data_IF_123647477275
#
_entry.id   IF_123647477275
#
_cell.length_a   1.000
_cell.length_b   1.000
_cell.length_c   1.000
_cell.angle_alpha   90.00
_cell.angle_beta   90.00
_cell.angle_gamma   90.00
#
_symmetry.space_group_name_H-M   'P 1'
#
loop_
_entity.id
_entity.type
_entity.pdbx_description
1 polymer ?
#
# COMPACT_ATOMS: atom_id res chain seq x y z
N UNK A 1 7.08 -34.29 4.22
CA UNK A 1 8.10 -33.02 4.07
C UNK A 1 8.21 -32.08 3.70
N UNK A 2 7.40 -30.87 4.26
CA UNK A 2 7.06 -29.66 3.44
C UNK A 2 8.09 -29.00 3.33
N UNK A 3 8.09 -28.39 2.40
CA UNK A 3 9.50 -27.65 1.76
C UNK A 3 8.98 -26.14 2.35
N UNK A 4 10.27 -25.77 3.01
CA UNK A 4 9.83 -24.30 3.99
C UNK A 4 10.28 -23.45 2.76
N UNK A 5 9.20 -22.73 2.84
CA UNK A 5 9.37 -21.37 1.76
C UNK A 5 10.88 -20.27 2.82
N UNK A 6 11.58 -20.03 1.48
CA UNK A 6 13.08 -19.53 1.88
C UNK A 6 13.17 -18.31 3.07
N UNK A 7 11.98 -18.02 3.36
CA UNK A 7 11.63 -16.59 4.19
C UNK A 7 10.46 -16.32 5.31
N UNK A 8 10.64 -17.89 5.32
CA UNK A 8 9.59 -17.97 6.38
C UNK A 8 10.92 -18.03 7.96
N UNK A 9 9.46 -16.71 8.81
CA UNK A 9 10.54 -16.99 10.30
C UNK A 9 10.42 -17.87 10.76
N UNK A 10 11.17 -18.47 11.38
CA UNK A 10 11.03 -19.01 12.43
C UNK A 10 11.39 -19.09 13.26
N UNK A 11 9.87 -19.38 14.59
CA UNK A 11 9.81 -19.40 15.82
C UNK A 11 9.55 -20.68 16.50
N UNK A 12 10.99 -20.75 17.56
CA UNK A 12 10.82 -21.85 18.34
C UNK A 12 9.73 -21.84 19.23
N UNK A 13 8.82 -23.31 19.38
CA UNK A 13 7.56 -23.26 20.48
C UNK A 13 7.97 -22.96 21.62
N UNK A 14 7.27 -22.10 22.24
CA UNK A 14 7.62 -21.53 23.77
C UNK A 14 8.24 -20.15 24.09
N UNK A 15 8.86 -19.95 22.62
CA UNK A 15 9.44 -18.50 22.86
C UNK A 15 8.17 -17.69 23.43
N UNK A 16 9.12 -16.23 23.79
CA UNK A 16 8.18 -15.44 24.38
C UNK A 16 8.40 -14.31 24.11
N UNK A 17 7.33 -13.38 23.57
CA UNK A 17 7.26 -11.65 23.60
C UNK A 17 6.30 -11.47 24.12
N UNK A 18 7.00 -10.51 25.13
CA UNK A 18 5.92 -10.07 25.83
C UNK A 18 5.26 -11.09 27.00
N UNK A 19 3.95 -11.15 26.90
CA UNK A 19 3.28 -11.74 27.78
C UNK A 19 2.92 -12.90 27.14
N UNK A 20 3.39 -13.09 25.53
CA UNK A 20 2.71 -14.15 24.91
C UNK A 20 3.76 -15.18 24.50
N UNK A 21 3.06 -16.47 24.94
CA UNK A 21 3.89 -17.56 24.73
C UNK A 21 3.82 -17.94 22.99
N UNK A 22 4.68 -18.49 22.20
CA UNK A 22 4.80 -18.74 20.78
C UNK A 22 4.07 -20.42 21.00
N UNK A 23 3.36 -20.99 20.06
CA UNK A 23 2.80 -22.44 20.23
C UNK A 23 3.27 -22.51 18.52
N UNK A 24 2.01 -23.55 17.78
CA UNK A 24 1.95 -23.92 16.51
C UNK A 24 2.12 -22.74 15.96
N UNK A 25 2.60 -22.95 14.81
CA UNK A 25 1.83 -22.10 13.02
C UNK A 25 1.01 -22.28 12.84
N UNK A 26 0.20 -20.91 12.03
CA UNK A 26 -0.87 -21.00 11.49
C UNK A 26 -0.85 -20.74 10.14
N UNK A 27 0.29 -19.98 9.89
CA UNK A 27 0.13 -19.57 8.65
C UNK A 27 2.03 -18.99 7.87
N UNK A 28 1.93 -19.66 6.68
CA UNK A 28 3.58 -18.91 6.28
C UNK A 28 3.56 -18.44 4.92
N UNK A 29 3.70 -16.60 5.02
CA UNK A 29 3.83 -16.03 3.62
C UNK A 29 5.06 -15.66 3.26
N UNK A 30 5.32 -15.14 1.80
CA UNK A 30 6.22 -14.52 0.80
C UNK A 30 6.90 -13.44 2.42
N UNK A 31 5.92 -12.95 3.09
CA UNK A 31 6.62 -11.57 3.96
C UNK A 31 6.30 -11.88 5.56
N UNK A 32 5.92 -13.05 6.16
CA UNK A 32 6.04 -12.82 7.21
C UNK A 32 5.36 -14.80 7.61
N UNK A 33 5.70 -15.21 9.33
CA UNK A 33 5.15 -16.39 9.40
C UNK A 33 4.19 -15.89 10.67
N UNK A 34 3.02 -16.66 10.75
CA UNK A 34 1.83 -16.26 12.08
C UNK A 34 2.03 -17.65 12.87
N UNK A 35 1.59 -17.49 14.27
CA UNK A 35 1.75 -18.14 15.07
C UNK A 35 0.46 -18.32 16.32
N UNK A 36 0.62 -19.43 16.73
CA UNK A 36 -0.90 -18.99 17.74
C UNK A 36 -0.09 -19.14 18.75
N UNK A 37 -0.50 -18.09 19.84
CA UNK A 37 -0.03 -18.04 21.04
C UNK A 37 -0.76 -17.73 22.10
N UNK A 38 -0.50 -18.28 23.41
CA UNK A 38 -1.18 -18.34 24.30
C UNK A 38 -0.40 -16.99 25.45
N UNK A 39 -1.35 -16.36 26.44
CA UNK A 39 -1.26 -15.47 26.80
C UNK A 39 -0.57 -16.00 28.64
N UNK A 40 0.43 -15.64 29.27
CA UNK A 40 1.29 -16.09 30.45
C UNK A 40 0.94 -15.61 31.40
N UNK A 41 0.07 -14.49 31.39
CA UNK A 41 -0.30 -13.83 33.21
C UNK A 41 -1.57 -14.27 33.12
N UNK A 42 -1.91 -14.55 34.58
CA UNK A 42 -3.12 -15.00 34.57
C UNK A 42 -4.56 -13.94 34.20
N UNK A 43 -5.91 -14.28 34.23
CA UNK A 43 -7.10 -14.24 33.53
C UNK A 43 -7.41 -12.53 33.90
N UNK A 44 -6.58 -11.95 33.93
CA UNK A 44 -6.95 -10.48 34.10
C UNK A 44 -6.92 -9.61 33.03
N UNK A 45 -6.73 -10.29 31.53
CA UNK A 45 -6.99 -9.03 30.25
C UNK A 45 -8.56 -9.87 29.72
N UNK A 46 -8.77 -10.96 30.08
CA UNK A 46 -9.77 -11.50 29.65
C UNK A 46 -9.59 -12.27 27.79
N UNK A 47 -8.39 -12.33 27.24
CA UNK A 47 -7.56 -12.88 26.21
C UNK A 47 -6.65 -14.31 26.87
N UNK A 48 -6.77 -15.07 26.06
CA UNK A 48 -5.81 -16.27 26.66
C UNK A 48 -5.43 -16.50 25.27
N UNK A 49 -5.69 -16.19 23.88
CA UNK A 49 -5.25 -16.19 22.86
C UNK A 49 -5.27 -15.26 21.55
N UNK A 50 -4.35 -15.72 20.93
CA UNK A 50 -3.51 -14.20 19.78
C UNK A 50 -3.19 -15.10 18.47
N UNK A 51 -2.64 -14.41 17.42
CA UNK A 51 -2.01 -14.67 16.36
C UNK A 51 -0.82 -13.73 16.14
N UNK A 52 0.50 -14.19 16.13
CA UNK A 52 1.46 -13.60 16.21
C UNK A 52 1.81 -13.29 15.35
N UNK A 53 1.88 -12.11 14.61
CA UNK A 53 2.48 -12.57 12.92
C UNK A 53 3.94 -11.41 13.51
N UNK A 54 5.15 -12.38 12.91
CA UNK A 54 6.41 -12.47 12.58
C UNK A 54 6.69 -11.53 11.28
N UNK A 55 7.73 -10.47 11.30
CA UNK A 55 7.61 -9.47 9.80
C UNK A 55 9.42 -10.28 10.38
N UNK A 56 9.58 -10.31 9.24
CA UNK A 56 11.23 -10.94 8.54
C UNK A 56 12.01 -9.73 9.34
N UNK A 57 13.37 -10.08 10.07
CA UNK A 57 14.16 -8.95 10.30
C UNK A 57 15.64 -9.43 9.44
N UNK A 58 17.29 -8.90 9.77
CA UNK A 58 18.48 -9.04 9.39
C UNK A 58 18.74 -10.05 8.48
N UNK A 59 18.80 -11.00 8.01
CA UNK A 59 19.51 -11.75 7.09
C UNK A 59 19.79 -11.30 5.93
N UNK A 60 18.54 -10.08 5.37
CA UNK A 60 18.75 -9.41 3.91
C UNK A 60 19.00 -8.45 3.45
N UNK A 61 19.33 -8.31 2.61
CA UNK A 61 19.98 -6.70 2.02
C UNK A 61 19.36 -5.75 2.44
N UNK A 62 20.40 -4.56 2.90
CA UNK A 62 19.55 -3.20 3.41
C UNK A 62 18.22 -3.07 2.45
N UNK A 63 18.39 -3.09 1.45
CA UNK A 63 17.59 -2.82 0.98
C UNK A 63 16.20 -3.79 0.68
N UNK A 64 16.15 -4.46 0.83
CA UNK A 64 14.80 -5.53 1.16
C UNK A 64 14.45 -5.28 2.65
N UNK A 65 15.31 -5.54 3.21
CA UNK A 65 14.82 -4.98 4.96
C UNK A 65 14.27 -3.88 5.15
N UNK A 66 14.30 -2.68 4.35
CA UNK A 66 13.78 -1.31 3.96
C UNK A 66 12.41 -1.58 3.87
N UNK A 67 11.91 -2.19 2.37
CA UNK A 67 10.91 -2.49 1.71
C UNK A 67 9.73 -3.42 2.65
N UNK A 68 10.54 -4.34 3.35
CA UNK A 68 9.79 -5.37 4.01
C UNK A 68 9.44 -4.31 5.54
N UNK A 69 10.21 -3.28 6.21
CA UNK A 69 9.69 -2.42 7.25
C UNK A 69 8.44 -1.40 6.51
N UNK A 70 8.60 -1.25 5.17
CA UNK A 70 8.06 -0.16 4.42
C UNK A 70 5.91 -0.90 4.66
N UNK A 71 6.22 -1.81 4.13
CA UNK A 71 5.30 -3.00 4.25
C UNK A 71 3.92 -3.03 5.74
N UNK A 72 5.20 -3.41 6.59
CA UNK A 72 4.73 -3.62 8.23
C UNK A 72 4.25 -2.14 8.14
N UNK A 73 5.03 -1.61 8.37
CA UNK A 73 4.30 0.16 8.83
C UNK A 73 2.83 0.15 7.81
N UNK A 74 2.92 -0.02 6.82
CA UNK A 74 1.75 0.52 6.36
C UNK A 74 0.54 -0.57 6.75
N UNK A 75 0.50 -1.66 6.87
CA UNK A 75 -0.13 -2.39 8.01
C UNK A 75 -0.68 -2.38 9.87
N UNK A 76 0.60 -1.72 9.92
CA UNK A 76 0.18 -1.11 11.36
C UNK A 76 -0.76 0.00 11.34
N UNK A 77 0.12 1.13 10.16
CA UNK A 77 -0.82 2.56 10.22
C UNK A 77 -2.45 1.94 10.00
N UNK A 78 -2.94 1.19 8.97
CA UNK A 78 -3.97 0.81 8.73
C UNK A 78 -4.65 0.30 9.33
N UNK A 79 -4.20 -0.68 10.52
CA UNK A 79 -5.21 -1.44 11.33
C UNK A 79 -4.95 -0.52 12.61
N UNK A 80 -4.22 0.44 13.11
CA UNK A 80 -4.23 1.51 13.99
C UNK A 80 -5.52 2.84 13.64
N UNK A 81 -5.48 2.91 12.51
CA UNK A 81 -6.38 3.93 12.39
C UNK A 81 -7.90 3.27 12.06
N UNK A 82 -8.00 2.01 11.48
CA UNK A 82 -9.31 1.57 11.08
C UNK A 82 -9.92 0.59 12.09
N UNK A 83 -10.79 0.63 12.84
CA UNK A 83 -11.39 -0.17 14.05
C UNK A 83 -13.01 -0.51 13.59
N UNK A 84 -12.96 -1.74 12.63
CA UNK A 84 -13.89 -1.99 11.64
C UNK A 84 -14.43 -3.37 12.21
N UNK A 85 -15.60 -3.78 12.60
CA UNK A 85 -15.82 -4.96 12.72
C UNK A 85 -15.65 -6.31 11.96
N UNK A 86 -15.10 -5.54 10.27
CA UNK A 86 -14.66 -6.43 9.31
C UNK A 86 -13.38 -6.54 8.82
N UNK A 87 -12.55 -6.08 9.56
CA UNK A 87 -10.82 -6.02 9.40
C UNK A 87 -10.44 -7.03 10.63
N UNK A 88 -9.35 -7.41 10.43
CA UNK A 88 -8.75 -8.07 11.36
C UNK A 88 -8.33 -7.11 12.22
N UNK A 89 -8.39 -7.24 14.12
CA UNK A 89 -7.78 -6.17 15.10
C UNK A 89 -6.47 -6.59 15.31
N UNK A 90 -6.21 -5.51 15.36
CA UNK A 90 -4.65 -5.62 15.99
C UNK A 90 -4.64 -5.32 17.80
N UNK A 91 -4.47 -5.98 18.48
CA UNK A 91 -3.96 -5.75 19.83
C UNK A 91 -2.94 -4.59 20.24
N UNK A 92 -1.91 -5.32 19.64
CA UNK A 92 -0.50 -4.62 20.17
C UNK A 92 0.67 -4.72 18.92
N UNK A 93 1.26 -4.14 19.26
CA UNK A 93 2.82 -4.38 18.17
C UNK A 93 3.99 -4.42 19.23
N UNK A 94 4.97 -5.15 18.94
CA UNK A 94 5.92 -5.45 19.49
C UNK A 94 7.22 -5.83 18.90
N UNK A 95 8.48 -5.26 19.27
CA UNK A 95 9.87 -5.59 18.78
C UNK A 95 10.50 -6.69 19.28
N UNK A 96 10.61 -7.70 19.05
CA UNK A 96 11.62 -8.60 19.72
C UNK A 96 13.00 -7.93 19.90
N UNK A 97 13.45 -8.47 21.18
CA UNK A 97 14.61 -7.64 21.80
C UNK A 97 15.45 -9.44 22.24
N UNK A 98 16.19 -9.57 22.05
CA UNK A 98 16.68 -11.03 21.84
C UNK A 98 18.31 -11.21 21.57
N UNK A 99 19.27 -10.69 21.42
CA UNK A 99 20.60 -10.93 21.17
C UNK A 99 21.16 -12.58 20.90
N UNK A 100 20.12 -13.26 21.58
CA UNK A 100 20.54 -14.42 21.84
C UNK A 100 20.47 -15.69 20.61
N UNK A 101 19.29 -14.35 20.14
CA UNK A 101 18.46 -15.28 18.34
C UNK A 101 18.09 -14.23 17.82
N UNK A 102 20.09 -13.92 16.99
CA UNK A 102 20.01 -12.87 16.00
C UNK A 102 19.08 -12.68 14.81
N UNK A 103 18.44 -14.21 14.52
CA UNK A 103 17.23 -14.27 13.43
C UNK A 103 16.42 -13.51 13.97
N UNK A 104 15.80 -13.64 15.44
CA UNK A 104 14.52 -13.08 15.52
C UNK A 104 14.50 -11.38 16.30
N UNK A 105 16.02 -11.22 16.13
CA UNK A 105 16.12 -9.43 17.04
C UNK A 105 15.86 -8.58 16.22
N UNK A 106 14.95 -7.53 16.86
CA UNK A 106 14.92 -6.22 16.64
C UNK A 106 13.45 -6.76 15.56
N UNK A 107 12.60 -7.74 15.34
CA UNK A 107 11.87 -8.28 14.65
C UNK A 107 10.18 -7.73 15.20
N UNK A 108 9.70 -7.71 14.18
CA UNK A 108 8.41 -6.57 14.62
C UNK A 108 7.52 -7.61 14.67
N UNK A 109 6.78 -7.68 15.46
CA UNK A 109 5.82 -8.62 15.93
C UNK A 109 4.55 -8.06 15.99
N UNK A 110 3.36 -8.43 15.61
CA UNK A 110 1.85 -7.86 15.48
C UNK A 110 1.18 -8.97 16.37
N UNK A 111 0.83 -8.17 17.42
CA UNK A 111 -0.18 -9.08 18.76
C UNK A 111 -1.84 -8.72 17.44
N UNK A 112 -2.30 -9.82 17.00
CA UNK A 112 -3.50 -10.10 16.42
C UNK A 112 -4.64 -10.86 17.26
N UNK A 113 -6.07 -10.57 17.07
CA UNK A 113 -7.44 -11.29 17.32
C UNK A 113 -6.76 -12.94 16.28
N UNK A 114 -7.11 -13.97 16.94
CA UNK A 114 -6.59 -15.08 16.73
C UNK A 114 -8.21 -15.24 16.06
N UNK A 115 -8.36 -16.20 14.93
CA UNK A 115 -8.77 -16.79 14.07
C UNK A 115 -8.84 -18.31 14.00
N UNK A 116 -10.35 -18.75 13.72
CA UNK A 116 -10.45 -20.53 13.63
C UNK A 116 -9.25 -21.21 12.24
N UNK A 117 -9.26 -20.19 11.31
CA UNK A 117 -9.13 -20.69 9.86
C UNK A 117 -9.41 -19.16 9.24
N UNK A 118 -9.03 -19.78 7.66
CA UNK A 118 -8.71 -19.00 6.14
C UNK A 118 -10.25 -19.83 5.56
N UNK A 119 -10.57 -19.13 4.91
CA UNK A 119 -11.29 -19.05 3.67
C UNK A 119 -10.69 -20.33 2.72
N UNK A 120 -9.55 -19.91 2.67
CA UNK A 120 -8.91 -20.99 1.95
C UNK A 120 -8.58 -22.56 2.71
N UNK A 121 -8.82 -22.35 4.06
CA UNK A 121 -8.91 -23.61 4.51
C UNK A 121 -10.20 -24.25 4.44
N UNK A 122 -11.08 -23.15 4.51
CA UNK A 122 -12.70 -23.63 4.51
C UNK A 122 -12.79 -24.73 2.88
N UNK A 123 -12.40 -23.84 2.02
CA UNK A 123 -12.45 -24.13 0.40
C UNK A 123 -12.23 -26.01 0.36
N UNK A 124 -10.34 -25.69 0.66
CA UNK A 124 -9.82 -26.91 0.64
C UNK A 124 -10.64 -28.55 1.61
N UNK A 125 -11.22 -27.94 2.17
CA UNK A 125 -12.25 -29.28 3.18
C UNK A 125 -13.81 -29.02 2.25
N UNK A 126 -14.49 -28.17 1.82
CA UNK A 126 -15.65 -27.91 1.28
C UNK A 126 -15.60 -27.27 0.04
N UNK A 127 -15.35 -27.18 -1.20
CA UNK A 127 -15.22 -26.26 -2.38
C UNK A 127 -15.98 -25.17 -2.24
N UNK A 128 -17.86 -25.73 -2.42
CA UNK A 128 -18.93 -25.14 -2.12
C UNK A 128 -19.60 -24.78 -1.50
N UNK A 129 -18.89 -24.57 -0.08
CA UNK A 129 -19.93 -24.31 1.34
C UNK A 129 -21.31 -23.69 1.34
N UNK A 130 -22.13 -24.31 1.67
CA UNK A 130 -23.44 -23.73 2.35
C UNK A 130 -23.70 -22.54 2.55
N UNK A 131 -22.72 -22.18 3.33
CA UNK A 131 -22.24 -20.80 3.84
C UNK A 131 -22.10 -19.78 2.90
N UNK A 132 -21.39 -20.01 1.93
CA UNK A 132 -20.59 -19.50 0.80
C UNK A 132 -21.26 -18.15 0.67
N UNK A 133 -22.58 -17.81 0.22
CA UNK A 133 -23.18 -16.65 0.03
C UNK A 133 -23.21 -15.78 1.35
N UNK A 134 -23.22 -16.33 2.21
CA UNK A 134 -23.37 -15.53 3.49
C UNK A 134 -21.71 -14.84 4.05
N UNK A 135 -21.08 -15.53 4.07
CA UNK A 135 -19.69 -15.63 3.65
C UNK A 135 -19.43 -14.14 2.86
N UNK A 136 -19.96 -14.24 1.78
CA UNK A 136 -19.37 -12.98 0.90
C UNK A 136 -19.95 -11.84 0.93
N UNK A 137 -20.87 -12.02 1.41
CA UNK A 137 -21.95 -10.84 1.87
C UNK A 137 -21.04 -10.08 3.24
N UNK A 138 -20.57 -10.76 3.91
CA UNK A 138 -19.15 -10.27 4.92
C UNK A 138 -18.14 -9.53 4.47
N UNK A 139 -17.34 -10.67 3.27
CA UNK A 139 -16.12 -10.39 2.64
C UNK A 139 -16.69 -8.76 1.84
N UNK A 140 -17.51 -8.79 1.50
CA UNK A 140 -18.47 -7.11 0.12
C UNK A 140 -18.51 -6.15 1.38
N UNK A 141 -18.93 -6.83 2.83
CA UNK A 141 -19.25 -5.27 3.92
C UNK A 141 -17.46 -5.03 4.02
N UNK A 142 -16.78 -5.88 4.31
CA UNK A 142 -15.02 -5.69 4.72
C UNK A 142 -14.57 -4.54 3.89
N UNK A 143 -15.13 -4.89 2.26
CA UNK A 143 -14.32 -4.40 1.43
C UNK A 143 -14.82 -2.90 1.32
N UNK A 144 -16.27 -2.50 1.36
CA UNK A 144 -17.13 -1.55 1.55
C UNK A 144 -16.26 -0.66 2.71
N UNK A 145 -16.53 -1.03 4.02
CA UNK A 145 -15.56 -0.56 4.66
C UNK A 145 -14.55 0.32 4.87
N UNK A 146 -13.72 -0.70 4.18
CA UNK A 146 -12.56 -0.40 3.81
C UNK A 146 -11.91 0.87 2.21
N UNK A 147 -12.78 0.42 1.80
CA UNK A 147 -12.95 1.89 0.46
C UNK A 147 -13.50 2.82 0.89
N UNK A 148 -14.77 2.93 2.00
CA UNK A 148 -15.03 3.99 2.69
C UNK A 148 -13.91 4.60 3.34
N UNK A 149 -13.30 4.31 4.07
CA UNK A 149 -12.18 4.85 4.73
C UNK A 149 -10.86 5.55 4.12
N UNK A 150 -10.76 5.12 2.77
CA UNK A 150 -9.86 5.35 1.81
C UNK A 150 -9.02 4.39 1.25
N UNK A 151 -9.09 3.20 1.82
CA UNK A 151 -8.06 2.39 1.39
C UNK A 151 -8.20 1.27 0.68
N UNK A 152 -7.30 1.17 -0.37
CA UNK A 152 -7.84 -0.46 -0.86
C UNK A 152 -6.90 -1.57 -0.89
N UNK A 153 -7.10 -3.19 -0.52
CA UNK A 153 -6.52 -3.83 -0.17
C UNK A 153 -5.66 -4.09 -0.58
N UNK A 154 -5.87 -4.59 -1.92
CA UNK A 154 -4.57 -4.95 -2.93
C UNK A 154 -4.61 -6.58 -3.34
N UNK A 155 -4.77 -7.46 -2.22
CA UNK A 155 -4.44 -8.51 -2.19
C UNK A 155 -5.39 -9.91 -1.48
N UNK A 156 -6.68 -9.66 -1.95
CA UNK A 156 -8.16 -10.07 -1.30
C UNK A 156 -7.79 -11.44 -2.46
N UNK A 157 -7.80 -12.58 -1.81
CA UNK A 157 -7.84 -13.93 -1.62
C UNK A 157 -8.31 -14.72 -0.52
N UNK A 158 -8.93 -15.67 -0.71
CA UNK A 158 -9.55 -16.92 0.53
C UNK A 158 -8.33 -17.31 1.77
N UNK A 159 -6.93 -16.90 1.22
CA UNK A 159 -6.40 -17.36 2.31
C UNK A 159 -6.04 -15.90 3.28
N UNK A 160 -6.81 -14.80 2.90
CA UNK A 160 -6.66 -13.42 3.68
C UNK A 160 -7.77 -13.14 4.08
N UNK A 161 -9.35 -14.04 3.68
CA UNK A 161 -10.31 -13.91 4.21
C UNK A 161 -10.08 -15.17 5.46
N UNK A 162 -10.56 -14.53 7.35
CA UNK A 162 -10.15 -14.92 8.33
C UNK A 162 -11.80 -15.30 9.15
N UNK A 163 -11.94 -16.67 8.77
CA UNK A 163 -13.19 -16.86 9.84
C UNK A 163 -12.75 -16.97 11.57
N UNK A 164 -13.89 -16.31 12.05
CA UNK A 164 -13.96 -16.11 13.40
C UNK A 164 -14.71 -17.39 14.13
N UNK A 165 -14.34 -17.13 15.23
CA UNK A 165 -15.43 -18.18 16.33
C UNK A 165 -17.03 -18.10 16.04
N UNK A 166 -17.34 -16.86 16.21
CA UNK A 166 -18.70 -16.80 15.54
C UNK A 166 -19.18 -16.68 14.63
N UNK A 167 -18.59 -17.32 13.79
CA UNK A 167 -18.62 -17.22 12.18
C UNK A 167 -18.57 -16.36 11.36
N UNK A 168 -18.33 -14.91 12.22
CA UNK A 168 -18.06 -13.45 11.45
C UNK A 168 -17.00 -14.00 10.69
N UNK A 169 -16.38 -12.90 9.77
CA UNK A 169 -15.77 -12.88 8.59
C UNK A 169 -14.61 -11.49 9.11
N UNK A 170 -13.30 -11.85 9.06
CA UNK A 170 -12.18 -10.26 9.15
C UNK A 170 -11.80 -10.61 7.66
N UNK A 171 -11.01 -9.39 7.06
CA UNK A 171 -10.51 -8.82 5.90
C UNK A 171 -8.72 -9.28 6.93
N UNK A 172 -7.53 -9.58 6.48
CA UNK A 172 -6.64 -9.67 6.77
C UNK A 172 -5.26 -9.55 5.99
N UNK A 173 -4.10 -9.25 6.28
CA UNK A 173 -2.59 -9.09 5.38
C UNK A 173 -2.92 -7.84 4.52
N UNK A 174 -3.07 -6.84 5.46
CA UNK A 174 -2.87 -5.47 4.60
C UNK A 174 -1.43 -4.99 4.39
N UNK A 175 -0.56 -6.10 4.16
CA UNK A 175 0.71 -5.79 3.51
C UNK A 175 1.00 -4.79 1.99
N UNK A 176 0.00 -5.47 1.22
CA UNK A 176 -0.38 -4.52 0.24
C UNK A 176 -1.41 -3.22 -0.21
N UNK A 177 -2.22 -3.47 1.15
CA UNK A 177 -2.85 -1.86 1.31
C UNK A 177 -2.35 -0.67 1.17
N UNK A 178 -3.30 -0.04 1.01
CA UNK A 178 -2.47 1.45 0.24
C UNK A 178 -3.62 2.59 0.30
N UNK A 179 -3.51 3.31 0.90
CA UNK A 179 -4.10 5.19 1.14
C UNK A 179 -4.36 5.15 0.01
N UNK A 180 -5.83 6.12 -0.58
CA UNK A 180 -6.16 6.88 -1.60
C UNK A 180 -5.58 7.78 -1.94
N UNK A 181 -4.65 8.25 -2.96
CA UNK A 181 -4.60 9.84 -3.38
C UNK A 181 -5.75 10.06 -4.54
N UNK A 182 -6.64 10.24 -4.26
CA UNK A 182 -7.88 10.67 -4.76
C UNK A 182 -8.72 9.52 -5.43
N UNK A 183 -7.95 9.03 -6.95
CA UNK A 183 -8.66 7.88 -7.22
C UNK A 183 -8.54 6.70 -7.26
N UNK A 184 -6.97 6.52 -7.11
CA UNK A 184 -6.17 5.85 -7.20
C UNK A 184 -5.04 5.59 -5.67
N UNK A 185 -4.43 4.45 -5.41
CA UNK A 185 -3.76 3.81 -4.42
C UNK A 185 -2.34 3.64 -5.27
N UNK A 186 -0.78 3.44 -4.19
CA UNK A 186 0.16 2.90 -5.05
C UNK A 186 0.55 1.78 -3.86
N UNK A 187 0.49 1.01 -4.71
CA UNK A 187 0.69 -0.41 -3.67
C UNK A 187 2.61 -1.41 -4.52
N UNK A 188 3.24 -2.01 -3.46
CA UNK A 188 3.88 -2.67 -3.89
C UNK A 188 3.66 -3.82 -5.42
N UNK A 189 4.76 -4.18 -5.83
CA UNK A 189 4.83 -4.60 -7.13
C UNK A 189 4.24 -6.35 -6.66
N UNK A 190 4.20 -6.83 -5.81
CA UNK A 190 3.50 -8.38 -5.71
C UNK A 190 2.07 -8.43 -5.08
N UNK A 191 1.06 -8.99 -6.22
CA UNK A 191 0.03 -9.84 -5.86
C UNK A 191 -0.01 -11.19 -6.41
N UNK A 192 -1.11 -11.38 -5.52
CA UNK A 192 -1.43 -13.06 -6.05
C UNK A 192 -1.86 -13.03 -8.02
N UNK A 193 -1.21 -13.87 -8.65
CA UNK A 193 -1.70 -13.25 -10.19
C UNK A 193 -3.08 -14.09 -10.26
N UNK A 194 -3.93 -15.03 -9.66
CA UNK A 194 -4.95 -15.26 -9.96
C UNK A 194 -5.56 -14.32 -9.40
N UNK A 195 -6.16 -13.65 -8.60
CA UNK A 195 -6.51 -12.83 -8.42
C UNK A 195 -6.31 -10.83 -9.24
N UNK A 196 -5.29 -10.88 -9.45
CA UNK A 196 -5.22 -9.57 -10.00
C UNK A 196 -5.58 -9.33 -11.15
N UNK A 197 -6.37 -8.63 -11.08
CA UNK A 197 -6.93 -7.63 -12.82
C UNK A 197 -6.10 -7.56 -13.74
N UNK A 198 -6.27 -7.60 -14.83
CA UNK A 198 -5.63 -7.56 -16.55
C UNK A 198 -5.20 -6.43 -16.47
N UNK A 199 -6.09 -5.81 -16.42
CA UNK A 199 -4.95 -3.97 -16.63
C UNK A 199 -3.60 -3.87 -15.15
N UNK A 200 -3.36 -4.51 -14.19
CA UNK A 200 -2.42 -5.16 -13.13
C UNK A 200 -1.31 -5.99 -13.64
N UNK A 201 -1.80 -6.80 -14.95
CA UNK A 201 -1.02 -8.00 -14.54
C UNK A 201 0.23 -7.70 -15.59
N UNK A 202 0.50 -6.66 -16.16
CA UNK A 202 1.79 -5.95 -17.05
C UNK A 202 1.70 -4.36 -16.81
N UNK A 203 1.88 -3.78 -16.00
CA UNK A 203 2.19 -2.53 -15.21
C UNK A 203 3.31 -1.75 -15.82
N UNK A 204 3.15 -1.01 -16.24
CA UNK A 204 4.49 -0.11 -15.98
C UNK A 204 4.79 0.32 -14.24
N UNK A 205 5.63 -0.16 -14.24
CA UNK A 205 6.09 0.18 -12.78
C UNK A 205 6.73 1.24 -12.72
N UNK A 206 5.86 2.20 -12.24
CA UNK A 206 6.30 3.63 -11.63
C UNK A 206 7.75 3.73 -10.74
N UNK A 207 8.18 4.80 -10.69
CA UNK A 207 9.00 4.84 -9.40
C UNK A 207 8.32 4.50 -8.08
N UNK A 208 7.32 4.80 -7.75
CA UNK A 208 6.07 4.67 -6.88
C UNK A 208 5.49 3.71 -5.98
N UNK A 209 5.72 2.48 -6.91
CA UNK A 209 4.64 1.14 -7.17
C UNK A 209 3.58 0.93 -8.30
N UNK A 210 3.23 0.26 -8.45
CA UNK A 210 1.93 -0.01 -8.95
C UNK A 210 0.65 0.49 -8.21
N UNK A 211 0.13 1.39 -9.90
CA UNK A 211 -1.18 1.76 -9.30
C UNK A 211 -1.98 1.18 -9.05
N UNK A 212 -3.02 1.51 -7.87
CA UNK A 212 -4.09 0.40 -8.17
C UNK A 212 -5.38 1.41 -7.74
N UNK A 213 -6.78 0.42 -7.96
CA UNK A 213 -7.87 1.23 -7.44
C UNK A 213 -8.90 0.47 -6.57
N UNK A 214 -9.99 0.87 -5.78
CA UNK A 214 -10.75 0.00 -5.49
C UNK A 214 -11.55 -1.54 -6.73
N UNK A 215 -11.30 -0.83 -7.73
CA UNK A 215 -11.88 -1.56 -8.47
C UNK A 215 -10.73 -3.10 -8.96
N UNK A 216 -9.45 -2.99 -8.64
CA UNK A 216 -8.80 -4.33 -8.24
C UNK A 216 -9.37 -5.12 -7.21
N UNK A 217 -9.91 -4.65 -6.22
CA UNK A 217 -10.30 -5.46 -5.30
C UNK A 217 -11.57 -5.68 -5.50
N UNK A 218 -12.77 -5.30 -6.43
CA UNK A 218 -13.67 -5.52 -7.09
C UNK A 218 -13.68 -6.99 -8.18
N UNK A 219 -12.38 -6.41 -8.64
CA UNK A 219 -12.27 -8.32 -9.85
C UNK A 219 -12.23 -9.00 -8.92
N UNK A 220 -10.75 -9.27 -7.70
CA UNK A 220 -11.00 -9.84 -6.76
C UNK A 220 -11.74 -10.55 -5.92
N UNK A 221 -12.66 -9.66 -5.93
CA UNK A 221 -14.06 -10.35 -5.15
C UNK A 221 -14.79 -11.24 -6.14
N UNK A 222 -15.19 -10.51 -7.43
CA UNK A 222 -15.70 -11.66 -8.47
C UNK A 222 -15.05 -12.74 -8.38
N UNK A 223 -13.84 -12.90 -9.01
CA UNK A 223 -13.06 -14.33 -8.83
C UNK A 223 -13.05 -14.94 -8.07
N UNK A 224 -13.32 -14.48 -6.13
CA UNK A 224 -13.91 -14.93 -5.14
C UNK A 224 -14.93 -15.53 -4.98
N UNK A 225 -16.23 -14.90 -5.81
CA UNK A 225 -17.47 -15.27 -6.02
C UNK A 225 -17.29 -16.23 -6.53
N UNK A 226 -16.79 -16.23 -7.48
CA UNK A 226 -16.95 -17.63 -8.67
C UNK A 226 -16.64 -18.36 -7.98
N UNK A 227 -15.23 -18.47 -7.22
CA UNK A 227 -14.75 -19.81 -6.69
C UNK A 227 -15.73 -20.33 -5.59
N UNK A 228 -15.87 -19.26 -4.81
CA UNK A 228 -17.09 -19.75 -3.47
C UNK A 228 -18.21 -20.51 -3.32
N UNK A 229 -18.87 -20.06 -5.11
CA UNK A 229 -20.10 -20.64 -5.54
C UNK A 229 -20.09 -21.67 -6.50
N UNK A 230 -19.29 -21.89 -6.90
CA UNK A 230 -18.93 -23.00 -7.52
C UNK A 230 -17.79 -23.86 -8.12
N UNK A 231 -16.74 -23.93 -6.87
CA UNK A 231 -15.51 -24.79 -6.79
C UNK A 231 -14.60 -24.30 -7.70
N UNK A 232 -14.69 -23.66 -8.90
CA UNK A 232 -13.74 -23.64 -10.33
C UNK A 232 -13.49 -22.31 -10.36
N UNK A 233 -12.60 -21.72 -10.96
CA UNK A 233 -11.87 -20.30 -11.44
C UNK A 233 -12.91 -19.79 -12.32
N UNK A 234 -13.30 -18.59 -12.67
CA UNK A 234 -13.33 -18.00 -13.91
C UNK A 234 -13.06 -17.82 -14.69
N UNK A 235 -11.74 -18.32 -15.27
CA UNK A 235 -10.92 -17.79 -16.30
C UNK A 235 -10.55 -19.23 -16.35
N UNK A 236 -10.20 -19.75 -17.60
CA UNK A 236 -9.43 -20.74 -18.01
C UNK A 236 -8.34 -21.16 -17.97
N UNK A 237 -8.24 -22.27 -17.32
CA UNK A 237 -6.25 -22.53 -17.51
C UNK A 237 -5.92 -23.47 -15.79
N UNK A 238 -5.12 -24.09 -16.27
CA UNK A 238 -4.47 -25.32 -15.40
C UNK A 238 -3.63 -25.08 -14.31
N UNK A 239 -2.49 -23.47 -14.71
CA UNK A 239 -2.15 -22.46 -14.00
C UNK A 239 -2.18 -21.25 -13.19
N UNK A 240 -1.37 -20.77 -12.19
CA UNK A 240 -1.86 -19.05 -12.18
C UNK A 240 -2.01 -18.04 -13.28
N UNK A 241 -0.20 -19.03 -14.20
CA UNK A 241 0.23 -17.93 -15.48
C UNK A 241 -0.70 -18.39 -16.66
N UNK A 242 -1.69 -19.37 -16.91
CA UNK A 242 -2.43 -19.41 -17.93
C UNK A 242 -3.69 -19.04 -17.79
N UNK A 243 -4.29 -18.47 -16.44
CA UNK A 243 -5.37 -18.25 -16.47
C UNK A 243 -4.75 -16.40 -16.23
N UNK A 244 -4.22 -15.98 -15.81
CA UNK A 244 -3.82 -14.68 -15.88
C UNK A 244 -3.74 -14.49 -17.75
N UNK A 245 -2.83 -15.01 -18.39
CA UNK A 245 -2.95 -15.00 -19.80
C UNK A 245 -4.52 -14.98 -20.23
N UNK A 246 -4.86 -15.98 -19.98
CA UNK A 246 -6.75 -15.66 -20.19
C UNK A 246 -7.65 -14.70 -19.88
N UNK A 247 -7.41 -14.22 -18.63
CA UNK A 247 -7.54 -12.68 -18.19
C UNK A 247 -7.22 -11.68 -18.92
N UNK A 248 -5.68 -11.49 -19.65
CA UNK A 248 -5.29 -9.89 -20.63
C UNK A 248 -6.27 -10.64 -22.04
N UNK A 249 -6.11 -12.09 -22.35
CA UNK A 249 -7.31 -12.34 -23.75
C UNK A 249 -8.64 -11.50 -23.49
N UNK A 250 -9.24 -12.02 -22.33
CA UNK A 250 -10.32 -11.32 -21.96
C UNK A 250 -10.74 -10.15 -22.49
N UNK A 251 -9.40 -9.27 -21.51
CA UNK A 251 -9.64 -8.23 -21.37
C UNK A 251 -9.02 -7.11 -22.66
N UNK A 252 -8.62 -7.71 -24.01
CA UNK A 252 -8.47 -7.61 -25.19
C UNK A 252 -9.41 -7.41 -25.70
N UNK A 253 -10.54 -7.91 -25.78
CA UNK A 253 -11.92 -9.04 -26.07
C UNK A 253 -11.51 -10.05 -27.26
N UNK A 254 -10.60 -10.94 -27.44
CA UNK A 254 -9.78 -12.09 -27.85
C UNK A 254 -10.72 -13.24 -27.27
N UNK A 255 -11.05 -12.94 -26.22
CA UNK A 255 -12.29 -14.18 -25.73
C UNK A 255 -13.43 -13.54 -24.68
N UNK A 256 -14.39 -14.31 -24.50
CA UNK A 256 -15.29 -14.17 -23.85
C UNK A 256 -15.24 -14.87 -22.09
N UNK A 257 -15.99 -14.14 -21.24
CA UNK A 257 -16.05 -14.49 -19.88
C UNK A 257 -16.90 -15.73 -19.53
N UNK A 258 -16.65 -16.67 -19.86
CA UNK A 258 -17.15 -18.51 -19.87
C UNK A 258 -17.58 -18.30 -18.12
N UNK A 259 -18.66 -17.88 -17.25
CA UNK A 259 -18.88 -18.36 -16.02
C UNK A 259 -19.27 -19.32 -15.99
N UNK A 260 -18.92 -20.34 -14.64
CA UNK A 260 -19.83 -21.44 -14.54
C UNK A 260 -21.17 -21.77 -14.94
N UNK A 261 -22.16 -23.05 -15.30
CA UNK A 261 -23.03 -23.06 -15.53
C UNK A 261 -23.90 -22.90 -14.11
N UNK A 262 -23.29 -23.60 -13.41
CA UNK A 262 -23.70 -23.58 -11.47
C UNK A 262 -23.69 -22.86 -11.16
N UNK A 263 -23.12 -21.51 -11.59
CA UNK A 263 -23.78 -20.41 -10.55
C UNK A 263 -24.81 -19.80 -10.39
N UNK A 264 -25.49 -19.35 -9.62
CA UNK A 264 -27.00 -18.91 -9.67
C UNK A 264 -26.95 -17.76 -9.96
N UNK A 265 -28.13 -17.25 -10.66
CA UNK A 265 -28.61 -16.54 -11.54
C UNK A 265 -28.62 -15.15 -10.56
N UNK A 266 -28.53 -14.80 -9.53
CA UNK A 266 -28.21 -13.54 -8.72
C UNK A 266 -27.01 -13.62 -8.79
N UNK A 267 -26.29 -14.52 -8.93
CA UNK A 267 -24.69 -14.14 -8.60
C UNK A 267 -23.86 -13.79 -9.79
N UNK A 268 -24.19 -14.86 -10.91
CA UNK A 268 -24.15 -14.68 -12.41
C UNK A 268 -24.05 -13.15 -12.63
N UNK A 269 -24.91 -11.97 -12.93
CA UNK A 269 -24.88 -10.92 -13.39
C UNK A 269 -23.75 -9.90 -12.23
N UNK A 270 -23.73 -10.09 -10.58
CA UNK A 270 -23.08 -9.52 -9.88
C UNK A 270 -20.83 -9.86 -10.43
N UNK A 271 -21.23 -10.96 -10.25
CA UNK A 271 -19.99 -11.79 -11.03
C UNK A 271 -19.26 -11.27 -12.25
N UNK A 272 -20.16 -11.35 -13.39
CA UNK A 272 -19.65 -10.51 -14.60
C UNK A 272 -19.58 -9.46 -14.55
N UNK A 273 -20.57 -8.48 -13.76
CA UNK A 273 -20.14 -6.85 -13.44
C UNK A 273 -18.89 -6.84 -12.58
N UNK A 274 -18.75 -7.80 -11.44
CA UNK A 274 -17.28 -7.17 -10.79
C UNK A 274 -16.16 -7.89 -11.80
N UNK A 275 -16.11 -9.03 -12.69
CA UNK A 275 -15.37 -9.42 -14.06
C UNK A 275 -14.98 -8.55 -14.78
N UNK A 276 -15.97 -7.55 -15.18
CA UNK A 276 -16.14 -6.50 -16.33
C UNK A 276 -14.54 -6.05 -16.83
N UNK A 277 -14.42 -6.20 -18.29
CA UNK A 277 -12.64 -6.27 -18.49
C UNK A 277 -11.81 -4.65 -18.66
N UNK A 278 -12.46 -3.62 -18.25
CA UNK A 278 -11.78 -2.54 -17.87
C UNK A 278 -12.28 -2.46 -16.46
N UNK A 279 -11.36 -1.69 -15.85
CA UNK A 279 -11.62 -0.91 -14.47
C UNK A 279 -12.89 0.14 -14.17
N UNK A 280 -12.98 1.00 -15.69
CA UNK A 280 -13.69 2.28 -15.78
C UNK A 280 -15.09 1.22 -15.52
N UNK A 281 -15.35 0.06 -16.39
CA UNK A 281 -16.76 -0.63 -16.72
C UNK A 281 -17.05 -1.02 -14.64
N UNK A 282 -16.29 -1.51 -14.38
CA UNK A 282 -15.80 -1.74 -12.94
C UNK A 282 -16.31 -0.76 -11.82
N UNK A 283 -15.82 0.44 -12.00
CA UNK A 283 -16.28 1.82 -11.05
C UNK A 283 -17.53 1.53 -11.23
N UNK A 284 -18.83 1.82 -12.61
CA UNK A 284 -20.05 1.75 -12.41
C UNK A 284 -20.36 1.52 -10.99
N UNK A 285 -19.75 0.36 -10.75
CA UNK A 285 -20.66 -0.55 -9.54
C UNK A 285 -20.06 -0.48 -8.65
N UNK A 286 -19.77 0.98 -8.01
CA UNK A 286 -19.56 1.09 -6.43
C UNK A 286 -19.24 0.16 -5.57
N UNK A 287 -18.23 -0.44 -4.80
CA UNK A 287 -18.56 -1.17 -3.64
C UNK A 287 -19.53 -0.80 -2.72
N UNK A 288 -20.52 0.32 -2.52
CA UNK A 288 -21.69 0.31 -1.52
C UNK A 288 -22.97 -0.02 -2.52
N UNK A 289 -22.89 -0.44 -3.83
CA UNK A 289 -23.80 -0.84 -4.70
C UNK A 289 -24.06 -2.60 -4.76
N UNK A 290 -22.37 -2.74 -5.12
CA UNK A 290 -22.05 -3.97 -5.01
C UNK A 290 -22.70 -4.84 -3.49
N UNK A 291 -22.39 -3.92 -2.55
CA UNK A 291 -22.84 -4.52 -0.69
C UNK A 291 -24.18 -4.97 -1.14
N UNK A 292 -25.04 -3.89 -1.48
CA UNK A 292 -26.69 -4.03 -1.17
C UNK A 292 -27.18 -5.30 -2.51
N UNK A 293 -25.90 -5.74 -3.89
CA UNK A 293 -26.96 -6.40 -4.75
C UNK A 293 -26.43 -7.71 -3.85
N UNK A 294 -25.32 -7.99 -2.98
CA UNK A 294 -24.55 -9.10 -3.15
C UNK A 294 -25.63 -9.59 -1.38
N UNK A 295 -25.79 -8.48 -0.54
CA UNK A 295 -26.84 -8.88 0.56
C UNK A 295 -27.82 -9.43 0.36
N UNK A 296 -28.79 -9.06 -0.91
CA UNK A 296 -29.73 -8.95 -1.62
C UNK A 296 -29.65 -10.77 -1.73
N UNK A 297 -28.45 -11.22 -2.77
CA UNK A 297 -28.62 -12.54 -3.56
C UNK A 297 -28.30 -13.52 -2.59
N UNK A 298 -27.45 -12.94 -1.22
CA UNK A 298 -27.14 -13.87 0.17
C UNK A 298 -28.17 -14.00 0.83
N UNK A 299 -29.40 -13.50 0.81
CA UNK A 299 -30.64 -13.59 1.71
C UNK A 299 -29.79 -13.03 3.27
N UNK A 300 -29.21 -11.84 3.33
CA UNK A 300 -28.72 -11.50 4.57
C UNK A 300 -29.07 -10.14 5.03
N UNK A 301 -29.58 -10.24 5.93
CA UNK A 301 -30.39 -8.81 6.70
C UNK A 301 -29.13 -7.56 6.14
N UNK A 302 -29.15 -6.18 6.15
CA UNK A 302 -28.36 -5.12 5.90
C UNK A 302 -27.65 -5.07 7.00
N UNK A 303 -25.96 -4.93 7.22
CA UNK A 303 -25.30 -4.46 8.10
C UNK A 303 -24.93 -3.27 8.05
N UNK A 304 -25.12 -2.18 7.89
CA UNK A 304 -24.41 -0.42 7.96
C UNK A 304 -23.94 0.11 8.40
N UNK A 305 -22.83 -0.87 9.63
CA UNK A 305 -21.91 -0.28 10.29
C UNK A 305 -20.73 0.31 9.12
N UNK A 306 -20.67 1.63 9.47
CA UNK A 306 -19.23 2.21 8.77
C UNK A 306 -18.28 2.21 9.54
N UNK A 307 -16.70 2.39 8.83
CA UNK A 307 -16.04 2.16 10.34
C UNK A 307 -15.34 3.61 10.79
N UNK A 308 -15.66 4.22 12.41
CA UNK A 308 -14.97 5.06 12.71
C UNK A 308 -13.61 5.34 12.83
N UNK A 309 -13.51 5.96 11.53
CA UNK A 309 -11.90 6.97 11.83
C UNK A 309 -11.54 7.58 13.21
N UNK A 310 -10.40 7.02 13.59
CA UNK A 310 -10.15 7.81 14.66
C UNK A 310 -9.07 8.85 13.94
N UNK A 311 -9.20 10.27 14.41
CA UNK A 311 -8.48 11.52 13.98
C UNK A 311 -6.89 11.12 13.99
N UNK A 312 -6.54 11.37 12.97
CA UNK A 312 -4.88 11.87 12.96
C UNK A 312 -4.68 12.49 14.07
N UNK A 313 -4.16 12.19 15.32
CA UNK A 313 -3.28 13.23 16.08
C UNK A 313 -2.46 13.70 15.57
N UNK A 314 -2.62 14.72 14.87
CA UNK A 314 -1.48 15.97 14.77
C UNK A 314 -0.70 15.95 16.32
N UNK A 315 0.15 15.74 16.67
CA UNK A 315 0.95 16.02 17.66
C UNK A 315 1.13 17.90 17.53
N UNK A 316 -0.19 18.50 18.18
CA UNK A 316 0.07 19.69 18.28
C UNK A 316 1.14 20.39 19.15
N UNK A 317 2.59 20.65 18.40
CA UNK A 317 3.66 20.93 19.98
C UNK A 317 2.75 21.98 20.85
N UNK A 318 2.72 21.49 22.00
CA UNK A 318 2.30 22.61 23.45
C UNK A 318 2.95 24.26 23.55
N UNK A 319 1.91 24.74 22.61
CA UNK A 319 1.56 26.49 22.88
C UNK A 319 1.55 26.55 24.31
N UNK A 320 2.13 26.70 25.57
CA UNK A 320 1.95 27.33 26.77
C UNK A 320 0.65 28.63 26.74
N UNK A 321 -0.25 29.04 26.65
CA UNK A 321 -1.21 29.45 27.50
C UNK A 321 -0.35 30.87 28.01
N UNK A 322 -0.57 31.96 27.48
CA UNK A 322 -0.25 33.23 28.20
C UNK A 322 -1.26 34.05 28.03
N UNK A 323 -1.88 34.60 28.88
CA UNK A 323 -3.40 35.25 29.26
C UNK A 323 -3.48 36.83 28.42
N UNK A 324 -4.67 37.03 27.89
CA UNK A 324 -5.71 38.45 28.08
C UNK A 324 -4.58 39.84 27.66
N UNK A 325 -5.55 40.11 27.20
CA UNK A 325 -5.04 41.55 26.93
C UNK A 325 -5.40 42.51 25.93
N UNK A 326 -6.65 42.66 25.66
CA UNK A 326 -7.21 44.21 25.20
C UNK A 326 -7.85 44.09 23.38
N UNK A 327 -8.92 43.76 23.33
CA UNK A 327 -10.45 44.39 21.88
C UNK A 327 -9.63 45.45 21.93
N UNK A 328 -9.67 46.44 20.85
CA UNK A 328 -9.54 47.61 20.56
C UNK A 328 -8.53 48.11 19.58
N UNK A 329 -8.51 47.92 18.22
CA UNK A 329 -7.45 48.38 17.12
C UNK A 329 -7.72 48.05 15.74
N UNK A 330 -8.81 48.02 15.37
CA UNK A 330 -9.34 48.47 13.95
C UNK A 330 -8.52 47.57 12.64
N UNK A 331 -9.50 48.00 11.63
CA UNK A 331 -9.88 47.45 10.12
C UNK A 331 -8.69 47.65 9.00
N UNK A 332 -7.50 48.21 9.62
CA UNK A 332 -6.59 48.56 8.78
C UNK A 332 -5.54 47.74 8.82
N UNK A 333 -5.49 46.83 9.89
CA UNK A 333 -4.28 45.73 9.39
C UNK A 333 -4.69 44.39 8.65
N UNK A 334 -5.59 44.42 8.13
CA UNK A 334 -6.35 43.29 7.34
C UNK A 334 -5.76 42.82 5.72
N UNK A 335 -5.34 43.97 5.50
CA UNK A 335 -5.50 44.11 4.19
C UNK A 335 -3.78 43.93 3.83
N UNK A 336 -3.05 43.85 4.91
CA UNK A 336 -1.17 44.04 5.01
C UNK A 336 -1.19 42.59 5.20
N UNK A 337 -2.20 41.87 6.26
CA UNK A 337 -1.59 40.55 6.50
C UNK A 337 -2.20 39.61 5.56
N UNK A 338 -2.99 39.89 4.75
CA UNK A 338 -2.93 38.96 3.48
C UNK A 338 -2.47 38.76 2.70
N UNK A 339 -1.64 39.44 2.53
CA UNK A 339 -0.43 39.25 1.25
C UNK A 339 1.26 38.56 2.04
N UNK A 340 1.10 38.53 3.44
CA UNK A 340 2.30 38.32 4.08
C UNK A 340 2.38 36.62 4.56
N UNK A 341 0.63 36.13 4.30
CA UNK A 341 0.17 35.07 4.44
C UNK A 341 0.41 34.04 3.20
N UNK A 342 0.47 34.69 2.36
CA UNK A 342 0.70 33.75 1.29
C UNK A 342 1.89 33.39 0.77
N UNK A 343 3.31 33.65 1.53
CA UNK A 343 4.74 33.41 1.12
C UNK A 343 5.23 32.29 2.67
N UNK A 344 4.12 31.92 3.76
CA UNK A 344 5.01 31.11 4.79
C UNK A 344 3.96 29.78 4.81
N UNK A 345 2.79 29.29 4.64
CA UNK A 345 2.63 27.81 4.55
C UNK A 345 3.61 26.68 4.43
N UNK A 346 3.41 25.91 4.81
CA UNK A 346 4.19 24.68 4.86
C UNK A 346 4.06 23.98 3.65
N UNK A 347 5.55 24.19 2.60
CA UNK A 347 5.29 24.07 1.34
C UNK A 347 5.57 22.18 1.21
N UNK A 348 4.28 22.14 0.35
CA UNK A 348 3.56 20.77 0.66
C UNK A 348 3.37 21.04 -1.40
N UNK A 349 4.07 19.59 -1.77
CA UNK A 349 4.01 18.42 -2.82
C UNK A 349 4.55 19.63 -4.17
N UNK A 350 4.69 18.54 -5.14
CA UNK A 350 5.44 19.38 -6.42
C UNK A 350 5.02 20.53 -6.71
N UNK A 351 3.63 20.57 -6.94
CA UNK A 351 2.69 22.11 -7.62
C UNK A 351 3.57 23.43 -7.21
N UNK A 352 4.50 23.34 -6.34
CA UNK A 352 5.26 24.48 -6.35
C UNK A 352 6.48 24.74 -6.93
N UNK A 353 6.83 23.78 -8.12
CA UNK A 353 8.12 23.72 -9.26
C UNK A 353 7.04 24.78 -10.15
N UNK A 354 7.65 25.62 -10.35
CA UNK A 354 7.25 26.54 -11.28
C UNK A 354 7.36 26.15 -12.62
N UNK A 355 6.70 26.28 -14.06
CA UNK A 355 6.52 25.98 -14.97
C UNK A 355 7.61 26.26 -15.72
N UNK A 356 8.32 25.61 -17.07
CA UNK A 356 9.55 25.24 -17.02
C UNK A 356 10.75 25.29 -16.12
N UNK A 357 10.25 24.42 -15.33
CA UNK A 357 11.65 24.12 -14.02
C UNK A 357 12.05 23.18 -13.87
N UNK A 358 13.07 22.59 -13.38
CA UNK A 358 13.12 21.31 -13.02
C UNK A 358 13.41 21.85 -11.43
N UNK A 359 13.03 20.69 -10.73
CA UNK A 359 12.95 21.02 -9.07
C UNK A 359 13.00 19.64 -8.26
N UNK A 360 14.13 20.12 -7.31
CA UNK A 360 14.50 18.87 -6.50
C UNK A 360 14.32 19.23 -4.47
N UNK A 361 14.07 18.21 -3.96
CA UNK A 361 13.15 18.21 -2.72
C UNK A 361 14.06 17.58 -1.76
N UNK A 362 14.21 18.23 -0.89
CA UNK A 362 14.80 17.73 0.44
C UNK A 362 13.88 16.90 0.75
N UNK A 363 12.71 16.41 0.85
CA UNK A 363 11.65 15.08 0.99
C UNK A 363 11.32 14.57 0.08
N UNK A 364 10.50 13.11 0.35
CA UNK A 364 9.68 12.69 -0.69
C UNK A 364 8.68 13.43 -1.31
N UNK A 365 8.16 13.02 -2.14
CA UNK A 365 6.19 13.77 -2.44
C UNK A 365 6.69 15.29 -2.60
N UNK A 366 7.66 16.02 -3.11
CA UNK A 366 7.76 17.20 -3.52
C UNK A 366 7.86 18.25 -2.22
N UNK A 367 8.03 17.51 -0.88
CA UNK A 367 8.22 18.16 0.11
C UNK A 367 9.42 18.42 0.75
N UNK A 368 9.16 19.50 2.30
CA UNK A 368 10.30 20.22 2.48
C UNK A 368 10.98 21.30 1.66
N UNK A 369 12.26 21.66 1.73
CA UNK A 369 12.90 22.54 0.88
C UNK A 369 12.89 22.10 -0.77
N UNK A 370 12.94 23.09 -1.23
CA UNK A 370 13.16 22.93 -2.82
C UNK A 370 13.99 23.99 -3.40
N UNK A 371 14.72 23.47 -4.46
CA UNK A 371 15.34 23.82 -5.14
C UNK A 371 14.89 23.85 -6.97
N UNK A 372 14.94 24.59 -7.20
CA UNK A 372 14.34 24.67 -8.85
C UNK A 372 15.54 25.85 -9.93
N UNK A 373 15.45 24.92 -11.07
CA UNK A 373 16.29 25.67 -12.06
C UNK A 373 15.54 25.61 -13.68
N UNK A 374 15.72 26.88 -14.41
CA UNK A 374 15.46 26.97 -15.93
C UNK A 374 15.94 26.54 -16.59
N UNK A 375 17.49 26.72 -16.30
CA UNK A 375 18.78 26.50 -17.27
C UNK A 375 19.46 25.30 -16.52
N UNK A 376 20.52 24.83 -17.46
CA UNK A 376 21.76 24.02 -16.73
C UNK A 376 22.53 24.51 -15.35
N UNK A 377 22.57 23.85 -14.60
CA UNK A 377 23.47 24.47 -13.84
C UNK A 377 24.59 23.29 -13.83
N UNK A 378 25.89 24.04 -13.60
CA UNK A 378 27.15 22.96 -13.18
C UNK A 378 27.45 23.06 -11.77
N UNK A 379 27.00 23.64 -10.78
CA UNK A 379 27.42 23.41 -9.39
C UNK A 379 26.64 24.19 -8.72
N UNK A 380 25.37 23.29 -8.09
CA UNK A 380 24.23 23.75 -7.07
C UNK A 380 24.48 24.15 -5.89
N UNK A 381 25.87 24.56 -5.31
CA UNK A 381 26.64 25.35 -4.44
C UNK A 381 27.35 26.35 -4.65
N UNK A 382 27.08 26.40 -5.88
CA UNK A 382 27.81 27.99 -6.57
C UNK A 382 27.00 28.93 -7.88
N UNK A 383 27.48 30.66 -7.44
CA UNK A 383 26.48 31.20 -8.43
C UNK A 383 25.09 32.00 -8.27
N UNK A 384 24.41 32.38 -8.98
CA UNK A 384 23.32 33.04 -8.37
C UNK A 384 21.90 32.64 -7.75
N UNK A 385 22.16 30.86 -8.63
CA UNK A 385 21.06 29.93 -7.98
C UNK A 385 21.51 29.09 -6.74
N UNK A 386 21.65 28.94 -5.60
CA UNK A 386 22.54 28.23 -4.71
C UNK A 386 21.26 27.43 -4.36
N UNK A 387 21.68 25.90 -4.25
CA UNK A 387 20.66 24.68 -3.27
C UNK A 387 21.65 24.66 -2.15
N UNK A 388 21.67 25.53 -1.18
CA UNK A 388 22.01 25.22 0.33
C UNK A 388 21.86 23.85 0.99
N UNK A 389 20.59 23.71 1.21
CA UNK A 389 20.66 22.43 2.17
C UNK A 389 20.68 21.23 1.55
N UNK A 390 21.54 20.72 -0.04
CA UNK A 390 21.87 20.08 -0.49
C UNK A 390 23.78 19.36 0.19
N UNK A 391 23.94 20.36 0.78
CA UNK A 391 25.45 20.40 1.35
C UNK A 391 25.55 19.46 3.05
N UNK A 392 23.88 19.29 3.64
CA UNK A 392 23.82 18.43 4.69
C UNK A 392 22.43 17.48 4.43
N UNK A 393 21.78 17.26 3.56
CA UNK A 393 20.56 16.42 2.85
C UNK A 393 20.87 16.07 1.81
N UNK A 394 20.05 14.65 1.42
CA UNK A 394 20.27 14.52 0.62
C UNK A 394 18.58 14.77 -0.35
N UNK A 395 18.66 14.87 -1.80
CA UNK A 395 17.48 15.06 -2.55
C UNK A 395 16.89 14.03 -2.48
N UNK A 396 15.56 13.49 -2.55
CA UNK A 396 14.68 12.28 -1.68
C UNK A 396 13.27 13.03 -2.74
N UNK A 397 13.34 13.65 -3.71
CA UNK A 397 12.71 13.74 -4.64
C UNK A 397 12.85 14.68 -5.93
N UNK A 398 12.24 14.70 -7.37
CA UNK A 398 12.34 15.80 -8.24
C UNK A 398 10.91 15.44 -8.83
N UNK A 399 10.65 16.88 -9.53
CA UNK A 399 9.68 17.14 -10.55
C UNK A 399 10.41 17.73 -11.49
N UNK A 400 10.47 17.50 -12.87
CA UNK A 400 10.67 17.84 -13.61
C UNK A 400 9.54 18.63 -14.81
N UNK A 401 9.32 19.76 -14.28
CA UNK A 401 8.00 21.13 -14.86
C UNK A 401 8.18 21.41 -16.28
N UNK A 402 9.65 20.96 -16.59
CA UNK A 402 9.77 21.85 -17.89
C UNK A 402 9.01 21.77 -19.10
N UNK A 403 8.97 22.35 -20.17
CA UNK A 403 7.99 22.49 -21.28
C UNK A 403 8.86 21.24 -22.43
N UNK A 404 8.37 20.40 -23.25
CA UNK A 404 9.25 20.16 -24.50
C UNK A 404 9.35 20.27 -25.22
N UNK A 405 10.80 20.40 -25.66
CA UNK A 405 11.79 21.45 -26.82
C UNK A 405 13.08 20.18 -27.06
N UNK A 406 13.10 21.18 -28.35
CA UNK A 406 14.88 20.57 -29.07
C UNK A 406 15.67 20.69 -28.13
N UNK A 407 16.17 19.53 -27.60
CA UNK A 407 17.22 19.19 -26.64
C UNK A 407 16.56 19.21 -25.01
N UNK A 408 15.90 19.42 -24.71
CA UNK A 408 14.80 19.52 -23.41
C UNK A 408 13.93 18.09 -23.29
N UNK A 409 14.05 17.08 -23.51
CA UNK A 409 13.14 15.93 -23.25
C UNK A 409 13.13 15.59 -21.62
N UNK A 410 14.21 15.62 -21.22
CA UNK A 410 14.84 15.64 -19.97
C UNK A 410 15.79 16.32 -19.01
N UNK A 411 16.07 15.83 -17.68
CA UNK A 411 17.15 16.05 -17.01
C UNK A 411 17.77 15.47 -16.43
N UNK A 412 19.12 15.13 -16.99
CA UNK A 412 20.36 14.40 -16.71
C UNK A 412 20.89 15.21 -15.63
N UNK A 413 21.10 14.23 -13.91
CA UNK A 413 21.59 15.21 -12.92
C UNK A 413 22.46 13.74 -12.62
N UNK A 414 24.15 14.59 -12.02
CA UNK A 414 25.39 14.65 -11.70
C UNK A 414 25.54 14.74 -9.89
N UNK A 415 26.82 14.07 -9.72
CA UNK A 415 26.96 13.76 -8.59
C UNK A 415 27.92 15.10 -7.93
N UNK A 416 28.91 14.60 -9.46
CA UNK A 416 29.51 16.00 -9.32
C UNK A 416 29.64 17.39 -9.57
N UNK A 417 30.26 17.91 -10.01
CA UNK A 417 29.98 19.41 -10.63
C UNK A 417 30.74 19.46 -11.83
N UNK A 418 29.87 20.39 -13.09
CA UNK A 418 30.18 20.03 -13.84
C UNK A 418 30.33 18.93 -14.98
N UNK A 419 28.78 18.53 -14.49
CA UNK A 419 28.00 17.51 -15.53
C UNK A 419 29.22 15.96 -15.11
N UNK A 420 29.64 15.76 -13.98
CA UNK A 420 30.65 14.47 -13.87
C UNK A 420 29.44 13.68 -12.92
N UNK A 421 29.94 12.55 -13.48
CA UNK A 421 29.69 11.14 -12.77
C UNK A 421 30.30 10.53 -11.88
N UNK A 422 30.88 10.66 -10.26
CA UNK A 422 31.85 10.55 -9.39
C UNK A 422 31.08 9.40 -9.15
N UNK A 423 31.90 8.29 -9.18
CA UNK A 423 31.94 7.15 -8.13
C UNK A 423 31.10 5.89 -8.57
N UNK A 424 31.83 5.12 -8.55
CA UNK A 424 30.81 3.24 -8.77
C UNK A 424 29.91 2.95 -9.83
N UNK A 425 30.11 3.19 -10.80
CA UNK A 425 29.91 2.32 -12.14
C UNK A 425 30.46 3.30 -13.33
N UNK A 426 32.00 2.83 -13.72
CA UNK A 426 32.45 3.75 -15.13
C UNK A 426 32.11 2.08 -16.23
N UNK A 427 31.12 0.75 -15.59
CA UNK A 427 31.38 0.17 -16.49
C UNK A 427 29.80 -0.65 -17.22
N UNK A 428 29.09 0.85 -17.03
CA UNK A 428 28.02 0.73 -17.75
C UNK A 428 27.70 1.82 -18.23
N UNK A 429 27.79 2.61 -19.60
CA UNK A 429 27.12 3.60 -20.51
C UNK A 429 26.15 4.23 -20.27
N UNK A 430 26.53 5.04 -19.02
CA UNK A 430 25.44 5.81 -18.66
C UNK A 430 26.63 7.23 -17.81
N UNK A 431 26.90 8.08 -18.36
CA UNK A 431 27.69 9.56 -18.12
C UNK A 431 26.83 9.92 -17.07
N UNK A 432 25.75 9.63 -16.63
CA UNK A 432 25.07 10.23 -15.43
C UNK A 432 24.44 9.69 -14.79
N UNK A 433 23.98 10.46 -13.42
CA UNK A 433 23.75 10.20 -12.32
C UNK A 433 22.42 8.90 -12.17
N UNK A 434 21.86 10.30 -12.37
CA UNK A 434 20.09 10.06 -12.51
C UNK A 434 20.14 10.90 -14.32
N UNK A 435 17.99 10.71 -14.19
CA UNK A 435 17.40 11.13 -15.46
C UNK A 435 16.13 11.68 -15.37
N UNK A 436 15.11 12.35 -15.40
CA UNK A 436 14.11 12.54 -15.29
C UNK A 436 13.67 13.40 -16.72
N UNK A 437 12.84 12.50 -17.35
CA UNK A 437 11.86 13.12 -18.47
C UNK A 437 10.52 14.35 -18.14
N UNK A 438 10.96 15.25 -19.30
CA UNK A 438 9.56 16.06 -18.95
C UNK A 438 8.27 15.56 -18.56
N UNK A 439 8.12 16.58 -17.40
CA UNK A 439 6.18 16.61 -16.98
C UNK A 439 6.49 15.24 -15.97
N UNK A 440 7.90 14.23 -15.93
CA UNK A 440 7.57 13.34 -14.54
C UNK A 440 8.17 13.82 -13.59
N UNK A 441 7.62 13.11 -12.57
CA UNK A 441 7.67 13.60 -10.84
C UNK A 441 8.18 12.25 -10.35
N UNK A 442 8.95 11.98 -9.05
CA UNK A 442 9.23 11.09 -8.92
C UNK A 442 10.00 11.17 -7.15
N UNK A 443 10.05 10.42 -6.81
CA UNK A 443 10.92 9.84 -5.19
C UNK A 443 12.28 9.44 -5.57
N UNK A 444 13.07 10.16 -5.13
CA UNK A 444 14.70 9.42 -5.69
C UNK A 444 15.18 8.43 -4.11
N UNK A 445 16.29 7.69 -4.47
CA UNK A 445 16.61 6.99 -3.32
C UNK A 445 17.10 7.74 -2.00
N UNK A 446 17.15 8.82 -1.93
CA UNK A 446 17.53 9.81 -1.03
C UNK A 446 19.03 9.31 -0.50
N UNK A 447 19.99 9.15 -1.36
CA UNK A 447 21.53 8.42 -0.80
C UNK A 447 22.30 9.55 -0.97
N UNK A 448 22.23 10.67 -1.60
CA UNK A 448 23.08 11.48 -1.90
C UNK A 448 22.29 13.04 -2.95
N UNK A 449 23.10 14.05 -2.45
CA UNK A 449 22.78 15.68 -3.53
C UNK A 449 23.51 15.27 -4.66
N UNK A 450 22.61 15.62 -5.62
CA UNK A 450 23.63 16.00 -7.40
C UNK A 450 24.24 17.26 -6.89
N UNK A 451 25.36 17.67 -7.75
CA UNK A 451 25.70 18.63 -8.09
C UNK A 451 25.58 19.56 -8.74
N UNK A 452 25.13 18.90 -9.88
CA UNK A 452 24.80 19.97 -10.96
C UNK A 452 23.41 18.85 -12.19
N UNK A 453 23.21 19.86 -12.81
CA UNK A 453 22.42 18.98 -14.12
C UNK A 453 22.30 20.02 -15.17
N UNK A 454 22.14 19.18 -16.28
CA UNK A 454 21.62 19.43 -17.39
C UNK A 454 20.42 19.27 -18.02
N UNK A 455 19.48 20.03 -19.19
CA UNK A 455 19.01 19.38 -19.61
C UNK A 455 19.35 18.59 -21.41
N UNK A 456 18.82 17.58 -21.33
CA UNK A 456 19.24 16.64 -22.51
C UNK A 456 17.81 16.54 -23.37
N UNK A 457 18.15 15.93 -24.54
CA UNK A 457 17.22 15.32 -25.53
C UNK A 457 16.13 14.53 -24.98
N UNK A 458 16.75 13.32 -23.98
CA UNK A 458 16.15 12.00 -23.59
C UNK A 458 16.81 11.79 -22.42
N UNK A 459 15.95 10.91 -21.91
CA UNK A 459 16.48 10.19 -21.02
C UNK A 459 16.39 8.86 -20.99
#
# INVERSE_FOLDING_TARGET
MTGGHPHAVQVPSGYRVGPWEVREPLASGAFSTVYAARHTGGARSGRHEAALKFLPTGTHTPRHLRHLRELADREVELLRRLRTPRLIRMDDVRTVDDPGLPELDGATVLVLERAEGSLETLLSRAPVPRSGPALLAQVCEGLHQLHHAGWVHGDLKPGNVLLMKDGSVRLADFNMAAEMEGTHAYSPAFSTPDYTPPELLWPELGERGRQIRPTADIWAFGVLAHLVLTGGHPLPGGSAEARCDAAVRYARGAEELRLSPGLPEPWREIVADCLARTHELRAAHGTASLLRRVERAAGTARSARLPRLRPRRWRRPALAAGLAGTVLGTVAAVAGTYTALRDGGPAYGYHRCPVDSVCFFSEKFGMGEMCGWTEDDPDWLSGDETCSWTRSRPVRSIFNNGVEAPGRGGVAYYRGTGFTATGIDLTRTKRRTGCTSVRQQGNLAGTYAPRSHKWVSDC
#
